data_IF_204237039345
#
_entry.id   IF_204237039345
#
_cell.length_a   1.000
_cell.length_b   1.000
_cell.length_c   1.000
_cell.angle_alpha   90.00
_cell.angle_beta   90.00
_cell.angle_gamma   90.00
#
_symmetry.space_group_name_H-M   'P 1'
#
loop_
_entity.id
_entity.type
_entity.pdbx_description
1 polymer ?
#
# COMPACT_ATOMS: atom_id res chain seq x y z
N UNK A 1 19.96 -19.81 4.36
CA UNK A 1 19.99 -21.52 3.91
C UNK A 1 20.25 -21.56 2.93
N UNK A 2 19.18 -20.93 1.68
CA UNK A 2 19.74 -21.20 0.28
C UNK A 2 20.99 -20.63 -0.36
N UNK A 3 21.28 -19.79 0.08
CA UNK A 3 22.71 -18.85 0.26
C UNK A 3 24.35 -19.37 1.00
N UNK A 4 24.02 -19.91 2.32
CA UNK A 4 24.91 -20.93 2.85
C UNK A 4 24.98 -22.46 2.18
N UNK A 5 24.15 -22.53 1.38
CA UNK A 5 24.61 -24.24 0.69
C UNK A 5 25.13 -24.23 -0.49
N UNK A 6 24.93 -23.03 -1.81
CA UNK A 6 25.14 -22.91 -2.48
C UNK A 6 26.92 -22.32 -3.19
N UNK A 7 27.96 -23.22 -3.62
CA UNK A 7 29.60 -22.72 -3.19
C UNK A 7 29.40 -22.09 -4.36
N UNK A 8 28.62 -21.25 -5.27
CA UNK A 8 29.15 -20.61 -6.24
C UNK A 8 29.09 -18.86 -5.83
N UNK A 9 29.73 -18.17 -6.99
CA UNK A 9 30.28 -16.36 -6.49
C UNK A 9 28.91 -16.13 -6.69
N UNK A 10 27.84 -16.59 -7.66
CA UNK A 10 26.46 -16.10 -8.15
C UNK A 10 26.01 -15.98 -6.95
N UNK A 11 25.95 -16.94 -5.70
CA UNK A 11 25.12 -16.97 -5.20
C UNK A 11 24.93 -15.59 -3.83
N UNK A 12 26.01 -14.78 -4.23
CA UNK A 12 25.52 -13.44 -3.83
C UNK A 12 24.46 -12.79 -4.12
N UNK A 13 24.25 -13.07 -5.71
CA UNK A 13 23.64 -12.08 -6.70
C UNK A 13 22.34 -12.84 -6.19
N UNK A 14 21.85 -13.61 -5.34
CA UNK A 14 20.51 -14.09 -5.57
C UNK A 14 19.79 -13.42 -4.12
N UNK A 15 18.70 -12.57 -4.43
CA UNK A 15 17.83 -12.24 -3.04
C UNK A 15 17.18 -13.07 -2.70
N UNK A 16 17.04 -12.91 -1.28
CA UNK A 16 15.61 -14.33 -0.89
C UNK A 16 15.21 -13.07 0.53
N UNK A 17 14.30 -12.83 0.08
CA UNK A 17 13.11 -12.45 1.42
C UNK A 17 11.68 -11.86 0.91
N UNK A 18 11.14 -11.30 1.62
CA UNK A 18 9.92 -10.68 1.51
C UNK A 18 9.91 -9.53 0.70
N UNK A 19 8.70 -9.03 -0.47
CA UNK A 19 8.38 -7.74 -1.14
C UNK A 19 9.05 -6.60 -0.48
N UNK A 20 8.84 -6.17 1.04
CA UNK A 20 9.02 -5.15 1.65
C UNK A 20 10.82 -4.98 1.92
N UNK A 21 11.46 -6.26 2.27
CA UNK A 21 12.42 -6.26 2.70
C UNK A 21 13.46 -6.01 1.52
N UNK A 22 13.10 -6.81 0.17
CA UNK A 22 13.26 -5.57 -0.89
C UNK A 22 13.30 -4.74 -1.51
N UNK A 23 11.91 -4.29 -1.10
CA UNK A 23 12.01 -2.33 -1.39
C UNK A 23 12.79 -2.05 -0.42
N UNK A 24 12.80 -2.37 0.97
CA UNK A 24 13.85 -1.65 1.76
C UNK A 24 15.37 -1.50 1.20
N UNK A 25 15.72 -2.76 1.08
CA UNK A 25 16.93 -2.39 0.23
C UNK A 25 17.82 -1.83 -0.11
N UNK A 26 16.26 -2.31 -1.52
CA UNK A 26 16.79 -1.06 -2.71
C UNK A 26 16.78 -0.30 -2.83
N UNK A 27 16.16 0.40 -1.85
CA UNK A 27 15.79 1.83 -1.55
C UNK A 27 16.82 2.58 -1.11
N UNK A 28 17.60 1.62 0.16
CA UNK A 28 18.68 2.50 0.39
C UNK A 28 20.22 1.66 -0.28
N UNK A 29 20.15 1.14 -0.68
CA UNK A 29 21.28 0.89 -1.90
C UNK A 29 21.64 1.58 -3.32
N UNK A 30 20.03 2.02 -3.54
CA UNK A 30 20.05 2.82 -4.70
C UNK A 30 20.36 4.50 -4.47
N UNK A 31 20.13 4.98 -2.46
CA UNK A 31 19.84 6.27 -2.22
C UNK A 31 18.51 6.92 -2.51
N UNK A 32 17.56 6.27 -2.70
CA UNK A 32 16.43 6.78 -2.59
C UNK A 32 16.00 7.57 -1.57
N UNK A 33 16.22 6.82 -0.34
CA UNK A 33 15.79 6.89 1.10
C UNK A 33 17.30 7.49 1.67
N UNK A 34 17.80 8.48 2.15
CA UNK A 34 19.01 8.41 3.05
C UNK A 34 19.02 7.44 4.20
N UNK A 35 20.20 7.27 4.02
CA UNK A 35 21.06 6.17 5.24
C UNK A 35 20.95 6.38 6.40
N UNK A 36 20.09 7.57 6.78
CA UNK A 36 19.80 7.96 8.47
C UNK A 36 18.65 7.63 8.60
N UNK A 37 17.57 6.99 7.43
CA UNK A 37 16.53 7.07 7.61
C UNK A 37 15.88 5.97 8.42
N UNK A 38 14.92 5.89 9.21
CA UNK A 38 14.24 5.04 10.02
C UNK A 38 12.89 4.46 9.62
N UNK A 39 12.74 3.17 9.16
CA UNK A 39 11.70 2.06 8.73
C UNK A 39 10.55 2.32 10.27
N UNK A 40 9.33 2.22 9.91
CA UNK A 40 8.26 2.37 11.23
C UNK A 40 7.61 1.32 10.89
N UNK A 41 6.72 0.69 11.84
CA UNK A 41 5.81 0.12 12.14
C UNK A 41 4.01 0.27 12.62
N UNK A 42 3.35 0.00 12.35
CA UNK A 42 1.92 0.39 12.52
C UNK A 42 2.30 0.71 14.15
N UNK A 43 2.53 0.33 15.76
CA UNK A 43 2.61 0.97 16.53
C UNK A 43 3.51 2.22 16.56
N UNK A 44 4.36 2.28 16.20
CA UNK A 44 5.04 3.58 15.81
C UNK A 44 4.24 4.60 15.18
N UNK A 45 3.27 4.10 13.84
CA UNK A 45 2.42 5.32 13.23
C UNK A 45 1.22 5.31 14.29
N UNK A 46 0.75 4.52 15.89
CA UNK A 46 -0.18 5.21 16.49
C UNK A 46 0.57 5.59 17.97
N UNK A 47 2.06 5.54 17.90
CA UNK A 47 2.44 6.69 18.90
C UNK A 47 2.55 7.67 17.99
N UNK A 48 2.78 8.45 17.10
CA UNK A 48 2.97 9.65 16.25
C UNK A 48 1.94 9.98 16.17
N UNK A 49 0.12 9.45 16.00
CA UNK A 49 -0.81 9.89 15.79
C UNK A 49 -1.15 10.48 17.40
N UNK A 50 -1.16 9.27 18.39
CA UNK A 50 -1.67 9.62 19.99
C UNK A 50 -1.13 10.89 20.03
N UNK A 51 0.32 10.90 20.22
CA UNK A 51 1.20 12.25 20.07
C UNK A 51 0.28 13.47 19.71
N UNK A 52 -0.13 13.49 18.39
CA UNK A 52 -0.55 14.51 17.47
C UNK A 52 -1.78 15.13 18.21
N UNK A 53 -2.62 14.07 18.62
CA UNK A 53 -3.78 14.49 19.36
C UNK A 53 -4.36 14.21 21.07
N UNK A 54 -3.30 14.75 21.45
CA UNK A 54 -2.90 14.43 22.95
C UNK A 54 -3.54 13.75 23.75
N UNK A 55 -3.47 12.19 23.18
CA UNK A 55 -4.02 10.67 23.54
C UNK A 55 -3.34 9.96 24.41
N UNK A 56 -3.34 9.32 25.52
CA UNK A 56 -2.82 8.65 26.09
C UNK A 56 -2.68 6.96 25.29
N UNK A 57 -1.50 7.00 24.78
CA UNK A 57 -1.19 5.86 23.75
C UNK A 57 -1.73 4.37 24.45
N UNK A 58 -1.70 3.81 25.43
CA UNK A 58 -2.25 2.88 26.00
C UNK A 58 -3.47 3.15 26.22
N UNK A 59 -4.41 4.10 25.82
CA UNK A 59 -5.68 4.69 25.81
C UNK A 59 -5.97 4.00 24.55
N UNK A 60 -5.28 4.55 23.43
CA UNK A 60 -5.83 4.34 22.29
C UNK A 60 -5.07 2.78 21.95
N UNK A 61 -4.12 1.72 22.04
CA UNK A 61 -3.57 0.73 22.13
C UNK A 61 -4.94 -0.63 22.30
N UNK A 62 -5.43 0.09 23.77
CA UNK A 62 -6.65 -1.12 24.28
C UNK A 62 -7.73 -0.71 23.69
N UNK A 63 -7.90 0.04 22.91
CA UNK A 63 -9.28 0.48 22.12
C UNK A 63 -9.43 0.17 20.79
N UNK A 64 -10.29 -1.08 20.55
CA UNK A 64 -9.68 -1.62 19.05
C UNK A 64 -10.72 -0.33 18.13
N UNK A 65 -11.87 0.23 18.40
CA UNK A 65 -12.37 1.23 17.80
C UNK A 65 -11.59 2.20 17.17
N UNK A 66 -10.79 3.13 18.26
CA UNK A 66 -9.59 4.18 18.38
C UNK A 66 -8.60 3.79 17.33
N UNK A 67 -7.93 2.87 17.66
CA UNK A 67 -6.76 2.25 16.71
C UNK A 67 -7.55 1.77 15.49
N UNK A 68 -8.74 2.08 14.88
CA UNK A 68 -9.28 1.14 13.65
C UNK A 68 -9.25 2.89 13.03
N UNK A 69 -9.76 4.23 13.66
CA UNK A 69 -9.87 5.24 13.39
C UNK A 69 -8.59 5.83 12.87
N UNK A 70 -7.08 5.71 13.58
CA UNK A 70 -5.94 6.19 13.27
C UNK A 70 -5.55 5.42 12.00
N UNK A 71 -5.75 3.93 12.09
CA UNK A 71 -5.05 3.09 10.81
C UNK A 71 -6.24 3.41 9.32
N UNK A 72 -7.18 3.94 10.04
CA UNK A 72 -7.75 4.51 8.99
C UNK A 72 -7.34 6.23 8.20
N UNK A 73 -6.99 7.12 8.95
CA UNK A 73 -6.04 8.54 8.77
C UNK A 73 -4.68 8.12 7.86
N UNK A 74 -3.83 6.90 8.54
CA UNK A 74 -2.24 6.04 7.93
C UNK A 74 -2.44 5.84 6.59
N UNK A 75 -3.77 4.35 6.69
CA UNK A 75 -4.20 4.21 4.84
C UNK A 75 -4.52 5.29 3.78
N UNK A 76 -4.97 6.43 4.43
CA UNK A 76 -5.83 7.91 4.27
C UNK A 76 -4.24 8.38 3.51
N UNK A 77 -3.13 8.41 4.45
CA UNK A 77 -2.33 9.39 3.51
C UNK A 77 -1.51 8.62 2.50
N UNK A 78 -1.27 6.98 2.69
CA UNK A 78 -1.04 6.44 1.54
C UNK A 78 -1.82 6.33 0.37
N UNK A 79 -2.82 6.78 0.60
CA UNK A 79 -4.15 6.80 -0.76
C UNK A 79 -3.81 8.20 -1.08
N UNK A 80 -3.44 9.01 -0.84
CA UNK A 80 -3.69 10.49 -1.31
C UNK A 80 -2.07 11.12 -1.87
N UNK A 81 -0.68 10.34 -1.00
CA UNK A 81 0.30 9.79 -1.62
C UNK A 81 0.66 9.03 -3.05
N UNK A 82 0.02 8.06 -3.37
CA UNK A 82 -0.55 7.55 -4.52
C UNK A 82 -1.29 8.20 -5.10
N UNK A 83 -2.41 9.27 -5.29
CA UNK A 83 -3.73 9.65 -5.91
C UNK A 83 -2.42 11.05 -6.84
N UNK A 84 -1.23 11.67 -5.40
CA UNK A 84 -0.43 12.99 -6.37
C UNK A 84 0.43 12.22 -7.00
N UNK A 85 1.16 11.08 -7.02
CA UNK A 85 2.11 10.58 -7.30
C UNK A 85 1.58 9.49 -9.00
N UNK A 86 0.20 9.98 -9.66
CA UNK A 86 -0.22 8.92 -10.10
C UNK A 86 -0.52 7.76 -10.62
N UNK A 87 -0.61 7.32 -9.52
CA UNK A 87 -0.75 5.76 -9.57
C UNK A 87 -1.57 4.87 -10.10
N UNK A 88 -1.88 3.70 -11.02
CA UNK A 88 -2.96 3.75 -11.80
C UNK A 88 -3.69 2.80 -10.63
N UNK A 89 -5.10 3.35 -10.95
CA UNK A 89 -6.25 3.07 -9.75
C UNK A 89 -6.24 1.74 -9.47
N UNK A 90 -6.04 0.89 -10.24
CA UNK A 90 -6.03 -0.63 -9.95
C UNK A 90 -4.30 -0.75 -9.20
N UNK A 91 -3.87 -0.25 -8.62
CA UNK A 91 -2.82 -0.42 -7.81
C UNK A 91 -2.32 0.86 -6.38
N UNK A 92 -3.49 1.09 -6.48
CA UNK A 92 -3.99 1.73 -5.75
C UNK A 92 -4.42 1.14 -3.58
N UNK A 93 -3.50 1.30 -2.57
CA UNK A 93 -3.70 0.73 -1.68
C UNK A 93 -4.80 1.10 -1.21
N UNK A 94 -5.76 0.81 0.01
CA UNK A 94 -6.78 0.68 0.91
C UNK A 94 -7.68 1.90 0.08
N UNK A 95 -7.95 1.80 -1.24
CA UNK A 95 -9.29 2.37 -1.72
C UNK A 95 -10.72 2.95 -1.24
N UNK A 96 -11.11 1.44 0.01
CA UNK A 96 -11.72 1.43 1.28
C UNK A 96 -12.19 2.94 2.12
N UNK A 97 -10.14 3.64 2.34
CA UNK A 97 -10.43 4.16 3.19
C UNK A 97 -11.09 5.65 3.22
N UNK A 98 -11.70 5.86 1.85
CA UNK A 98 -12.72 6.76 0.96
C UNK A 98 -13.98 6.15 1.38
N UNK A 99 -14.87 6.00 2.09
CA UNK A 99 -16.12 5.71 1.75
C UNK A 99 -16.92 6.77 1.28
N UNK A 100 -18.18 5.36 0.71
CA UNK A 100 -19.47 6.15 -0.20
C UNK A 100 -20.08 7.22 0.13
N UNK A 101 -20.13 7.46 1.67
CA UNK A 101 -20.63 8.52 2.31
C UNK A 101 -19.50 9.59 1.98
N UNK A 102 -18.12 9.41 2.10
CA UNK A 102 -17.07 10.65 1.73
C UNK A 102 -17.35 10.97 0.27
N UNK A 103 -17.43 10.25 -0.54
CA UNK A 103 -17.44 10.39 -1.55
C UNK A 103 -18.71 11.18 -2.38
N UNK A 104 -20.03 10.93 -1.65
CA UNK A 104 -21.25 11.93 -2.34
C UNK A 104 -20.88 13.12 -1.62
N UNK A 105 -20.23 13.14 -0.08
CA UNK A 105 -20.18 14.57 0.19
C UNK A 105 -19.20 15.43 -0.43
N UNK A 106 -18.02 14.67 -1.17
CA UNK A 106 -17.08 15.53 -1.84
C UNK A 106 -17.76 15.61 -3.34
N UNK A 107 -18.75 14.55 -3.70
CA UNK A 107 -19.78 15.57 -4.77
C UNK A 107 -20.64 16.50 -4.78
N UNK A 108 -21.56 16.62 -3.70
CA UNK A 108 -21.87 17.29 -3.16
C UNK A 108 -21.04 19.03 -2.63
N UNK A 109 -19.75 18.63 -2.85
CA UNK A 109 -18.90 19.87 -2.05
C UNK A 109 -18.48 20.61 -3.52
N UNK A 110 -18.06 19.61 -4.37
CA UNK A 110 -18.42 19.59 -5.59
C UNK A 110 -18.90 20.73 -6.67
N UNK A 111 -20.15 20.16 -6.63
CA UNK A 111 -21.36 20.96 -7.59
C UNK A 111 -21.95 22.45 -6.59
N UNK A 112 -21.66 22.01 -5.32
CA UNK A 112 -21.58 23.46 -4.52
C UNK A 112 -20.54 24.59 -4.45
N UNK A 113 -19.70 24.23 -5.48
CA UNK A 113 -18.28 25.25 -6.12
C UNK A 113 -18.67 25.59 -7.41
N UNK A 114 -19.14 24.58 -8.21
CA UNK A 114 -19.32 24.20 -9.97
C UNK A 114 -18.15 23.59 -10.07
N UNK A 115 -17.59 22.92 -9.26
CA UNK A 115 -15.94 22.18 -9.72
C UNK A 115 -16.53 20.91 -10.11
N UNK A 116 -15.68 20.04 -10.94
CA UNK A 116 -15.76 18.58 -11.55
C UNK A 116 -14.94 18.14 -10.79
N UNK A 117 -15.32 17.03 -10.06
CA UNK A 117 -14.53 15.73 -9.81
C UNK A 117 -13.61 15.15 -10.31
N UNK A 118 -12.46 15.34 -9.59
CA UNK A 118 -10.99 14.64 -10.85
C UNK A 118 -10.21 14.17 -9.84
N UNK A 119 -9.38 13.61 -10.82
CA UNK A 119 -7.91 13.62 -9.39
C UNK A 119 -7.31 14.37 -8.86
N UNK A 120 -6.94 15.34 -10.05
CA UNK A 120 -6.39 17.12 -9.60
C UNK A 120 -6.72 17.76 -8.66
N UNK A 121 -8.63 17.56 -8.95
CA UNK A 121 -9.54 18.48 -7.77
C UNK A 121 -9.29 17.72 -6.76
N UNK A 122 -9.48 16.00 -6.28
CA UNK A 122 -9.21 15.56 -5.11
C UNK A 122 -8.27 16.17 -4.47
N UNK A 123 -7.03 16.09 -4.69
CA UNK A 123 -5.85 16.81 -4.59
C UNK A 123 -5.34 18.00 -3.84
N UNK A 124 -6.14 18.98 -4.29
CA UNK A 124 -6.32 20.30 -4.27
C UNK A 124 -6.74 20.16 -2.91
N UNK A 125 -8.41 19.99 -3.04
CA UNK A 125 -9.00 19.53 -1.57
C UNK A 125 -8.53 19.08 -0.32
N UNK A 126 -7.10 18.27 -0.50
CA UNK A 126 -6.92 17.70 0.52
C UNK A 126 -5.78 18.27 0.83
N UNK A 127 -4.73 19.03 -0.07
CA UNK A 127 -3.83 19.75 0.12
C UNK A 127 -4.64 20.96 1.35
N UNK A 128 -5.76 21.15 0.76
CA UNK A 128 -6.18 22.68 0.86
C UNK A 128 -7.81 22.16 1.90
N UNK A 129 -7.12 21.25 2.81
CA UNK A 129 -8.81 20.76 3.35
C UNK A 129 -9.11 21.46 4.79
N UNK A 130 -8.17 22.31 5.21
CA UNK A 130 -8.75 23.35 6.79
C UNK A 130 -9.48 23.94 4.95
N UNK A 131 -8.78 25.25 4.11
CA UNK A 131 -9.54 26.71 3.62
C UNK A 131 -10.92 25.92 3.15
N UNK A 132 -11.20 24.24 2.86
CA UNK A 132 -12.65 24.08 2.40
C UNK A 132 -12.94 23.96 3.46
N UNK A 133 -12.68 23.69 4.72
CA UNK A 133 -13.35 22.98 6.21
C UNK A 133 -14.47 24.25 6.74
N UNK A 134 -13.49 25.52 6.72
CA UNK A 134 -13.64 27.02 6.65
C UNK A 134 -14.81 27.36 5.78
N UNK A 135 -15.01 26.48 4.62
CA UNK A 135 -16.04 27.14 3.81
C UNK A 135 -17.26 26.80 4.20
N UNK A 136 -17.36 25.66 4.28
CA UNK A 136 -18.67 25.05 5.67
C UNK A 136 -19.33 25.83 6.10
N UNK A 137 -19.04 26.57 6.92
CA UNK A 137 -19.70 27.70 7.88
C UNK A 137 -20.38 28.43 6.67
N UNK A 138 -20.62 28.60 5.69
CA UNK A 138 -21.55 29.03 5.08
C UNK A 138 -23.01 28.35 5.15
N UNK A 139 -23.71 29.33 5.17
CA UNK A 139 -25.37 28.70 5.55
C UNK A 139 -25.57 28.07 4.02
N UNK A 140 -25.06 28.49 3.14
CA UNK A 140 -25.95 27.85 1.80
C UNK A 140 -25.35 26.48 1.75
N UNK A 141 -24.60 25.89 2.82
CA UNK A 141 -24.25 24.44 2.72
C UNK A 141 -25.59 23.58 3.88
N UNK A 142 -25.89 22.39 2.63
CA UNK A 142 -26.49 21.60 4.12
C UNK A 142 -26.07 20.97 5.12
N UNK A 143 -26.86 21.52 6.18
CA UNK A 143 -26.05 21.13 7.63
C UNK A 143 -25.58 19.81 7.63
N UNK A 144 -26.11 18.54 7.13
CA UNK A 144 -25.52 17.12 7.05
C UNK A 144 -24.74 16.85 6.46
N UNK A 145 -24.84 17.33 5.02
CA UNK A 145 -23.33 17.24 4.14
C UNK A 145 -22.45 18.19 4.85
N UNK A 146 -22.54 19.10 5.50
CA UNK A 146 -21.40 20.10 6.02
C UNK A 146 -20.96 19.28 7.12
N UNK A 147 -21.80 18.19 7.76
CA UNK A 147 -21.21 17.63 9.37
C UNK A 147 -20.29 16.29 8.40
N UNK A 148 -20.92 15.46 7.39
CA UNK A 148 -19.51 14.85 6.92
C UNK A 148 -18.81 14.85 6.44
N UNK A 149 -18.82 16.01 6.09
CA UNK A 149 -17.53 16.65 4.93
C UNK A 149 -16.64 16.88 6.24
N UNK A 150 -16.90 18.13 7.42
CA UNK A 150 -15.93 18.33 8.21
C UNK A 150 -15.36 17.07 9.42
N UNK A 151 -16.18 15.85 9.37
CA UNK A 151 -15.42 14.89 9.71
C UNK A 151 -14.72 14.05 8.77
N UNK A 152 -14.67 14.24 7.47
CA UNK A 152 -13.80 14.08 6.30
C UNK A 152 -12.65 14.46 6.71
N UNK A 153 -12.63 15.44 6.46
CA UNK A 153 -11.62 16.67 6.17
C UNK A 153 -10.36 16.32 8.01
N UNK A 154 -11.24 16.30 9.35
CA UNK A 154 -10.40 15.86 10.41
C UNK A 154 -9.81 14.82 9.98
N UNK A 155 -10.06 13.79 9.05
CA UNK A 155 -9.44 12.73 8.84
C UNK A 155 -7.99 12.65 7.57
N UNK A 156 -8.62 14.10 6.82
CA UNK A 156 -6.91 14.31 5.83
C UNK A 156 -6.46 15.27 6.03
N UNK A 157 -6.80 15.89 7.44
CA UNK A 157 -6.04 16.69 8.04
C UNK A 157 -5.24 15.49 9.24
N UNK A 158 -4.98 14.40 9.77
CA UNK A 158 -4.86 13.65 10.46
C UNK A 158 -3.79 13.33 9.64
N UNK A 159 -3.88 12.68 8.40
CA UNK A 159 -3.38 11.80 7.29
C UNK A 159 -1.96 12.72 6.85
N UNK A 160 -2.39 14.17 6.77
CA UNK A 160 -1.44 14.84 6.25
C UNK A 160 -0.38 15.58 7.19
N UNK A 161 -1.09 15.52 8.80
CA UNK A 161 0.03 15.47 9.55
C UNK A 161 1.08 14.81 9.83
N UNK A 162 0.48 13.42 9.69
CA UNK A 162 1.48 12.08 10.08
C UNK A 162 2.51 11.85 8.59
N UNK A 163 1.77 12.42 7.43
CA UNK A 163 2.67 12.00 6.00
C UNK A 163 3.87 13.55 6.13
N UNK A 164 3.57 14.65 6.56
CA UNK A 164 4.84 15.94 7.12
C UNK A 164 5.66 15.40 8.12
N UNK A 165 4.65 14.93 9.44
CA UNK A 165 5.88 14.52 10.34
C UNK A 165 6.43 12.88 10.00
N UNK A 166 6.28 12.27 8.98
CA UNK A 166 7.12 10.95 8.69
C UNK A 166 8.75 11.87 8.06
N UNK A 167 8.10 12.86 6.97
CA UNK A 167 8.95 13.66 5.85
C UNK A 167 10.12 14.06 6.51
N UNK A 168 9.36 15.13 7.43
CA UNK A 168 10.49 15.79 8.41
C UNK A 168 11.28 15.25 9.61
N UNK A 169 10.92 13.81 9.88
CA UNK A 169 11.81 13.10 10.58
C UNK A 169 12.81 11.50 10.24
N UNK A 170 12.66 11.90 8.86
CA UNK A 170 13.03 10.14 7.48
C UNK A 170 12.69 9.63 8.21
N UNK A 171 11.03 8.94 8.44
CA UNK A 171 10.39 7.87 8.94
C UNK A 171 9.96 7.50 7.58
N UNK A 172 10.02 5.88 7.47
CA UNK A 172 8.97 5.46 5.69
C UNK A 172 8.40 4.30 6.69
N UNK A 173 7.06 3.91 6.19
CA UNK A 173 6.67 2.85 6.75
C UNK A 173 6.48 1.50 5.58
N UNK A 174 5.65 0.68 5.63
CA UNK A 174 5.76 -0.15 5.06
C UNK A 174 5.06 0.40 3.14
N UNK A 175 4.28 0.83 3.78
CA UNK A 175 3.56 1.39 2.67
C UNK A 175 4.03 2.32 1.60
N UNK A 176 5.33 3.24 2.01
CA UNK A 176 6.16 4.22 2.00
C UNK A 176 7.01 3.31 0.73
N UNK A 177 7.55 2.52 1.32
CA UNK A 177 8.78 1.28 0.72
C UNK A 177 7.91 0.71 -0.02
N UNK A 178 6.74 0.38 -0.55
CA UNK A 178 5.94 -0.27 -1.73
C UNK A 178 6.60 1.01 -2.66
N UNK A 179 5.42 1.97 -2.32
CA UNK A 179 5.07 3.12 -3.75
C UNK A 179 6.17 4.02 -4.09
N UNK A 180 8.13 4.06 -3.07
CA UNK A 180 8.73 4.65 -3.54
C UNK A 180 9.37 3.85 -4.48
N UNK A 181 9.53 2.78 -4.14
CA UNK A 181 10.28 1.07 -5.24
C UNK A 181 9.26 1.06 -6.52
N UNK A 182 7.99 1.12 -6.46
CA UNK A 182 7.07 1.37 -7.82
C UNK A 182 7.64 2.72 -8.63
N UNK A 183 7.81 3.66 -8.16
CA UNK A 183 7.78 4.74 -8.92
C UNK A 183 9.46 5.47 -9.29
N UNK A 184 10.16 4.32 -8.50
CA UNK A 184 11.50 4.04 -9.40
C UNK A 184 11.48 3.52 -10.27
N UNK A 185 10.98 2.74 -10.13
CA UNK A 185 11.15 1.30 -11.68
C UNK A 185 9.91 1.74 -12.92
N UNK A 186 9.54 2.62 -12.42
CA UNK A 186 8.26 3.30 -13.14
C UNK A 186 8.54 4.48 -13.95
N UNK A 187 9.99 5.24 -13.43
CA UNK A 187 10.31 6.18 -13.89
C UNK A 187 11.06 6.53 -14.70
N UNK A 188 11.64 7.13 -15.64
CA UNK A 188 12.65 7.05 -16.64
C UNK A 188 14.08 6.50 -16.60
N UNK A 189 14.68 6.61 -15.12
CA UNK A 189 15.72 6.22 -14.93
C UNK A 189 15.50 4.95 -14.33
N UNK A 190 14.21 4.01 -14.72
CA UNK A 190 14.58 3.03 -14.27
C UNK A 190 15.12 1.73 -14.96
N UNK A 191 15.90 2.22 -16.15
CA UNK A 191 16.77 1.03 -16.35
C UNK A 191 17.83 1.25 -15.89
N UNK A 192 18.22 2.11 -14.96
CA UNK A 192 19.83 2.09 -14.44
C UNK A 192 19.51 1.34 -13.18
N UNK A 193 18.11 0.44 -12.59
CA UNK A 193 18.24 0.12 -11.78
C UNK A 193 18.28 -1.43 -12.30
N UNK A 194 18.85 -2.27 -11.22
CA UNK A 194 18.85 -3.91 -11.84
C UNK A 194 17.90 -4.45 -11.78
N UNK A 195 17.78 -5.47 -12.70
CA UNK A 195 16.77 -6.06 -12.89
C UNK A 195 16.82 -7.71 -12.43
N UNK A 196 15.72 -8.72 -12.44
CA UNK A 196 15.85 -10.09 -12.08
C UNK A 196 15.20 -11.21 -13.76
N UNK A 197 16.11 -11.69 -14.21
CA UNK A 197 15.67 -12.41 -15.52
C UNK A 197 14.97 -13.65 -14.84
N UNK A 198 15.23 -14.01 -13.65
CA UNK A 198 14.41 -15.33 -12.75
C UNK A 198 13.85 -14.51 -11.59
N UNK A 199 12.71 -14.65 -11.42
CA UNK A 199 11.68 -14.51 -9.91
C UNK A 199 11.23 -15.58 -9.85
N UNK A 200 11.12 -15.74 -8.70
CA UNK A 200 9.97 -16.90 -7.68
C UNK A 200 9.43 -16.29 -6.64
N UNK A 201 8.20 -16.89 -6.71
CA UNK A 201 7.41 -16.14 -5.83
C UNK A 201 6.57 -17.36 -4.90
N UNK A 202 6.52 -17.76 -3.32
CA UNK A 202 5.66 -17.89 -2.71
C UNK A 202 4.71 -17.38 -2.49
N UNK A 203 3.68 -17.92 -1.58
CA UNK A 203 2.07 -17.14 -1.30
C UNK A 203 1.55 -16.47 -2.10
N UNK A 204 1.76 -16.14 -3.53
CA UNK A 204 1.27 -15.34 -4.17
C UNK A 204 -0.09 -14.95 -4.11
N UNK A 205 -1.05 -15.85 -3.57
CA UNK A 205 -2.06 -15.66 -2.88
C UNK A 205 -2.17 -14.51 -1.92
N UNK A 206 -0.90 -14.11 -1.32
CA UNK A 206 -1.03 -12.64 -0.15
C UNK A 206 -0.62 -11.46 -1.06
N UNK A 207 0.07 -11.59 -1.83
CA UNK A 207 0.11 -10.07 -2.31
C UNK A 207 -0.78 -9.49 -3.01
N UNK A 208 -0.69 -8.06 -2.66
CA UNK A 208 -1.59 -6.89 -3.29
C UNK A 208 -1.05 -6.61 -5.17
N UNK A 209 -2.21 -5.73 -5.69
CA UNK A 209 -1.76 -5.24 -6.65
C UNK A 209 -0.34 -4.86 -7.11
N UNK A 210 -0.08 -3.47 -6.05
CA UNK A 210 1.52 -3.03 -6.31
C UNK A 210 2.24 -3.81 -5.88
N UNK A 211 2.41 -5.17 -5.18
CA UNK A 211 3.55 -5.77 -5.24
C UNK A 211 3.84 -6.61 -6.17
N UNK A 212 2.74 -7.19 -6.71
CA UNK A 212 2.99 -7.81 -7.96
C UNK A 212 3.33 -6.67 -8.86
N UNK A 213 2.58 -5.74 -9.48
CA UNK A 213 3.24 -4.57 -10.02
C UNK A 213 5.13 -4.23 -10.26
N UNK A 214 5.73 -4.26 -8.67
CA UNK A 214 6.91 -3.91 -8.63
C UNK A 214 7.56 -5.53 -9.01
N UNK A 215 7.05 -6.63 -9.11
CA UNK A 215 7.50 -7.43 -9.03
C UNK A 215 7.55 -7.79 -10.33
N UNK A 216 6.52 -7.36 -11.66
CA UNK A 216 6.78 -6.91 -13.29
C UNK A 216 7.66 -6.37 -13.37
N UNK A 217 7.90 -4.87 -12.70
CA UNK A 217 8.83 -4.34 -13.21
C UNK A 217 10.21 -4.56 -12.74
N UNK A 218 10.63 -5.07 -11.46
CA UNK A 218 11.90 -5.32 -11.29
C UNK A 218 12.48 -6.30 -12.39
N UNK A 219 12.11 -7.14 -13.05
CA UNK A 219 11.65 -8.70 -13.99
C UNK A 219 12.19 -7.93 -15.39
N UNK A 220 13.13 -8.61 -15.94
CA UNK A 220 13.97 -7.87 -17.45
C UNK A 220 12.47 -8.52 -18.19
N UNK A 221 12.69 -7.43 -18.99
CA UNK A 221 11.20 -7.39 -20.52
C UNK A 221 11.51 -8.90 -21.22
N UNK A 222 13.00 -8.73 -21.68
CA UNK A 222 13.55 -10.13 -22.37
C UNK A 222 14.07 -11.51 -21.88
N UNK A 223 13.49 -12.54 -22.08
CA UNK A 223 13.80 -13.74 -21.63
C UNK A 223 13.47 -13.88 -20.14
N UNK A 224 12.37 -13.63 -19.34
CA UNK A 224 12.09 -13.31 -18.11
C UNK A 224 11.46 -14.74 -17.89
N UNK A 225 11.98 -14.66 -16.90
CA UNK A 225 11.01 -16.37 -16.13
C UNK A 225 10.64 -16.32 -14.95
N UNK A 226 9.47 -15.89 -14.36
CA UNK A 226 8.30 -15.77 -13.30
C UNK A 226 7.76 -17.53 -13.27
N UNK A 227 7.96 -17.54 -11.61
CA UNK A 227 7.47 -18.54 -10.93
C UNK A 227 6.55 -18.37 -10.01
N UNK A 228 5.24 -18.51 -9.99
CA UNK A 228 3.97 -18.39 -8.74
C UNK A 228 3.71 -19.34 -8.37
N UNK A 229 4.13 -19.28 -6.83
CA UNK A 229 3.73 -20.56 -5.90
C UNK A 229 2.45 -20.21 -5.10
N UNK A 230 1.61 -20.85 -4.97
CA UNK A 230 -0.07 -20.33 -4.21
C UNK A 230 -0.84 -21.47 -4.28
N UNK A 231 -1.51 -20.91 -3.21
CA UNK A 231 -2.63 -22.08 -2.65
C UNK A 231 -4.00 -20.85 -2.56
N UNK A 232 -4.91 -21.01 -4.07
CA UNK A 232 -6.43 -20.47 -4.04
C UNK A 232 -7.16 -20.57 -2.33
N UNK A 233 -7.66 -22.18 -1.86
CA UNK A 233 -7.95 -22.37 -0.77
C UNK A 233 -7.06 -21.66 0.79
N UNK A 234 -6.38 -21.05 0.57
CA UNK A 234 -5.32 -20.48 1.71
C UNK A 234 -5.46 -18.89 1.80
N UNK A 235 -5.65 -18.61 0.82
CA UNK A 235 -6.18 -16.95 0.74
C UNK A 235 -7.11 -16.22 1.53
N UNK A 236 -6.66 -16.73 2.81
CA UNK A 236 -7.49 -15.87 4.27
C UNK A 236 -6.63 -14.53 4.48
N UNK A 237 -6.17 -14.02 3.73
CA UNK A 237 -5.52 -12.32 3.61
C UNK A 237 -5.93 -11.53 3.02
N UNK A 238 -7.56 -11.79 2.28
CA UNK A 238 -8.27 -11.02 1.83
C UNK A 238 -8.27 -10.14 2.14
N UNK A 239 -8.52 -9.91 3.08
CA UNK A 239 -9.03 -7.96 3.91
C UNK A 239 -7.66 -7.13 3.74
N UNK A 240 -6.46 -8.05 3.96
CA UNK A 240 -5.18 -7.24 3.52
C UNK A 240 -5.19 -6.65 1.87
N UNK A 241 -6.21 -6.83 1.21
CA UNK A 241 -6.21 -6.41 -0.15
C UNK A 241 -5.59 -7.59 -1.27
N UNK A 242 -5.13 -8.50 -0.75
CA UNK A 242 -5.24 -9.70 -1.69
C UNK A 242 -6.56 -9.81 -2.24
N UNK A 243 -6.85 -10.13 -3.75
CA UNK A 243 -7.85 -10.31 -4.18
C UNK A 243 -7.90 -11.76 -5.03
N UNK A 244 -9.22 -12.22 -4.90
CA UNK A 244 -8.89 -13.33 -5.50
C UNK A 244 -9.16 -13.51 -6.97
N UNK A 245 -9.27 -12.22 -7.29
CA UNK A 245 -9.01 -11.50 -9.05
C UNK A 245 -7.55 -11.72 -9.35
N UNK A 246 -6.18 -11.36 -8.23
CA UNK A 246 -5.49 -11.71 -8.51
C UNK A 246 -4.88 -13.01 -8.88
N UNK A 247 -5.32 -13.98 -8.41
CA UNK A 247 -4.88 -15.46 -8.97
C UNK A 247 -5.56 -15.54 -10.08
N UNK A 248 -6.92 -15.36 -10.36
CA UNK A 248 -7.13 -15.36 -11.86
C UNK A 248 -6.69 -14.79 -12.91
N UNK A 249 -6.29 -13.47 -12.86
CA UNK A 249 -5.32 -12.75 -13.63
C UNK A 249 -3.92 -13.29 -13.58
N UNK A 250 -3.47 -14.13 -12.94
CA UNK A 250 -1.78 -14.53 -12.77
C UNK A 250 -2.08 -16.14 -14.15
N UNK A 251 -2.99 -16.92 -13.58
CA UNK A 251 -3.91 -17.80 -13.94
C UNK A 251 -3.68 -17.25 -15.81
N UNK A 252 -4.66 -16.20 -16.20
CA UNK A 252 -4.10 -15.60 -17.34
C UNK A 252 -2.87 -15.42 -18.04
N UNK A 253 -1.92 -14.99 -17.28
CA UNK A 253 -0.63 -14.48 -17.34
C UNK A 253 0.28 -15.66 -17.74
N UNK A 254 0.11 -17.26 -17.20
CA UNK A 254 0.63 -18.33 -17.22
C UNK A 254 0.33 -18.79 -18.53
N UNK A 255 -0.63 -18.37 -19.45
CA UNK A 255 -1.01 -19.09 -21.02
C UNK A 255 -0.86 -20.52 -20.59
N UNK A 256 -1.85 -21.26 -19.92
CA UNK A 256 -1.89 -22.53 -19.92
C UNK A 256 -0.62 -23.27 -19.14
N UNK A 257 0.29 -22.74 -18.91
CA UNK A 257 2.10 -23.19 -18.10
C UNK A 257 1.43 -23.33 -16.36
N UNK A 258 0.18 -23.82 -15.95
CA UNK A 258 0.19 -24.08 -14.86
C UNK A 258 0.03 -25.58 -14.39
N UNK A 259 0.60 -26.06 -13.34
CA UNK A 259 1.24 -27.22 -13.00
C UNK A 259 0.45 -27.30 -11.15
N UNK A 260 -0.04 -28.42 -11.33
CA UNK A 260 -0.81 -28.52 -9.60
C UNK A 260 0.15 -29.78 -8.75
N UNK A 261 0.31 -29.51 -7.37
CA UNK A 261 0.59 -30.39 -6.64
C UNK A 261 -0.28 -30.94 -6.48
N UNK A 262 -0.64 -32.25 -6.01
CA UNK A 262 -1.40 -32.95 -5.24
C UNK A 262 -1.30 -33.79 -4.69
N UNK A 263 0.29 -33.93 -4.12
CA UNK A 263 0.39 -34.95 -3.03
C UNK A 263 1.00 -34.06 -2.03
N UNK A 264 -0.11 -34.41 -0.68
CA UNK A 264 0.32 -33.39 0.66
C UNK A 264 1.08 -34.27 1.50
N UNK A 265 2.50 -33.70 1.66
CA UNK A 265 3.11 -34.04 2.72
C UNK A 265 3.49 -33.71 3.94
N UNK A 266 2.66 -32.35 4.20
CA UNK A 266 2.56 -31.62 5.21
C UNK A 266 1.61 -32.34 6.22
N UNK A 267 0.22 -32.68 6.01
CA UNK A 267 -0.40 -33.46 6.62
C UNK A 267 -0.95 -34.83 6.62
N UNK A 268 -0.96 -34.78 8.35
CA UNK A 268 -1.22 -36.51 8.15
C UNK A 268 -2.54 -36.73 7.77
N UNK A 269 -2.43 -38.09 7.21
CA UNK A 269 -3.44 -38.65 5.50
C UNK A 269 -4.96 -38.53 6.50
N UNK A 270 -5.10 -38.37 8.25
CA UNK A 270 -6.33 -38.39 8.46
C UNK A 270 -7.32 -36.65 8.24
N UNK A 271 -6.24 -36.02 8.14
CA UNK A 271 -6.51 -34.56 8.08
C UNK A 271 -7.40 -34.52 6.39
N UNK A 272 -6.96 -34.71 5.70
CA UNK A 272 -6.43 -34.84 3.97
C UNK A 272 -7.76 -35.68 3.60
N UNK A 273 -7.97 -36.57 4.38
CA UNK A 273 -9.51 -36.82 4.17
C UNK A 273 -10.84 -36.13 4.49
N UNK A 274 -11.21 -34.90 5.02
CA UNK A 274 -12.09 -34.19 5.63
C UNK A 274 -12.58 -32.84 4.88
#
# INVERSE_FOLDING_TARGET
RIQSNIDLPQALEVFVGNVHRYCSKFLFEENIIPAGSSIIDDDDAISILSGYLEEEEQGVSSNPTLRRSYFSCVQLAAFIFQLKSNHPKELRLHPDCITADDVTALRYLCQQLHIELSASTMVDIFDHSKRYADALDNPLFDYGMAKLLKSFFKRVDIANYYASYKDENQLYDFEDLLMLTYNAYTSPSANEYRHYSWVQIDEVQDLNALQLAIVDAITTKEQRSVVYLGDEQQAIFSFMGAKLSTLSLLKERCKGHIYHLHTNHRAPSYLVKV
#
